data_IF_773368429001
#
_entry.id   IF_773368429001
#
_cell.length_a   1.000
_cell.length_b   1.000
_cell.length_c   1.000
_cell.angle_alpha   90.00
_cell.angle_beta   90.00
_cell.angle_gamma   90.00
#
_symmetry.space_group_name_H-M   'P 1'
#
loop_
_entity.id
_entity.type
_entity.pdbx_description
1 polymer ?
#
# COMPACT_ATOMS: atom_id res chain seq x y z
N UNK A 1 -15.98 -8.50 24.35
CA UNK A 1 -14.79 -7.88 23.79
C UNK A 1 -14.56 -6.43 23.52
N UNK A 2 -13.94 -5.85 25.05
CA UNK A 2 -14.50 -3.84 24.93
C UNK A 2 -13.60 -3.39 23.90
N UNK A 3 -13.83 -2.32 23.84
CA UNK A 3 -13.40 -1.13 22.97
C UNK A 3 -11.97 -0.85 23.59
N UNK A 4 -11.78 -0.87 25.01
CA UNK A 4 -10.64 -0.64 26.01
C UNK A 4 -9.61 -1.67 25.50
N UNK A 5 -10.10 -3.04 25.26
CA UNK A 5 -8.81 -3.36 24.91
C UNK A 5 -8.27 -3.81 24.12
N UNK A 6 -8.59 -3.31 22.67
CA UNK A 6 -7.89 -2.69 21.96
C UNK A 6 -6.90 -1.72 22.05
N UNK A 7 -7.69 -0.75 22.45
CA UNK A 7 -6.96 1.09 22.54
C UNK A 7 -5.98 0.72 23.63
N UNK A 8 -5.99 -0.51 24.84
CA UNK A 8 -4.68 -0.39 25.69
C UNK A 8 -3.70 -1.10 24.86
N UNK A 9 -3.96 -2.20 23.70
CA UNK A 9 -2.84 -2.98 22.87
C UNK A 9 -2.55 -1.67 22.22
N UNK A 10 -2.81 -0.71 21.57
CA UNK A 10 -2.61 -0.13 20.42
C UNK A 10 -1.82 1.41 20.82
N UNK A 11 -2.21 1.83 22.48
CA UNK A 11 -1.94 3.02 23.27
C UNK A 11 -1.06 2.12 24.58
N UNK A 12 0.40 2.11 24.51
CA UNK A 12 0.83 1.90 25.39
C UNK A 12 1.72 3.40 26.01
N UNK A 13 1.14 3.44 26.91
CA UNK A 13 2.07 4.89 27.81
C UNK A 13 3.46 4.64 28.30
N UNK A 14 3.58 3.42 28.33
CA UNK A 14 5.25 2.86 28.27
C UNK A 14 5.62 1.17 27.68
N UNK A 15 6.51 1.01 26.85
CA UNK A 15 6.39 -0.30 26.62
C UNK A 15 7.83 -0.40 27.39
N UNK A 16 8.56 -0.42 28.05
CA UNK A 16 9.68 -0.70 28.35
C UNK A 16 10.19 -0.72 30.20
N UNK A 17 9.04 -1.96 30.73
CA UNK A 17 8.94 -2.94 31.81
C UNK A 17 8.25 -4.37 31.67
N UNK A 18 7.52 -4.47 30.50
CA UNK A 18 6.83 -5.34 30.68
C UNK A 18 7.02 -6.12 29.33
N UNK A 19 8.08 -6.10 28.46
CA UNK A 19 7.86 -6.91 27.22
C UNK A 19 9.19 -7.89 27.84
N UNK A 20 9.88 -8.34 29.14
CA UNK A 20 10.29 -9.14 29.36
C UNK A 20 9.72 -9.85 29.78
N UNK A 21 8.75 -9.40 30.91
CA UNK A 21 8.08 -10.44 32.07
C UNK A 21 6.59 -10.95 30.98
N UNK A 22 6.40 -10.52 29.95
CA UNK A 22 5.27 -10.96 28.79
C UNK A 22 6.34 -12.16 28.35
N UNK A 23 6.91 -11.86 27.27
CA UNK A 23 8.25 -12.70 27.05
C UNK A 23 8.31 -14.08 27.38
N UNK A 24 8.95 -13.96 28.41
CA UNK A 24 9.02 -14.96 29.52
C UNK A 24 7.99 -15.94 30.26
N UNK A 25 6.23 -14.71 30.47
CA UNK A 25 5.68 -15.42 31.14
C UNK A 25 4.91 -15.87 30.11
N UNK A 26 4.38 -15.56 28.96
CA UNK A 26 3.65 -16.24 27.62
C UNK A 26 4.09 -17.56 26.95
N UNK A 27 5.78 -17.18 26.55
CA UNK A 27 6.17 -17.65 25.60
C UNK A 27 7.42 -18.76 26.28
N UNK A 28 8.03 -18.12 27.42
CA UNK A 28 8.91 -18.74 27.96
C UNK A 28 10.30 -18.11 27.67
N UNK A 29 10.43 -17.04 26.68
CA UNK A 29 11.49 -16.64 26.44
C UNK A 29 12.64 -15.72 26.79
N UNK A 30 13.77 -15.76 27.18
CA UNK A 30 14.88 -14.95 28.36
C UNK A 30 15.46 -14.31 27.11
N UNK A 31 14.02 -12.88 27.17
CA UNK A 31 14.81 -11.95 26.10
C UNK A 31 16.41 -11.17 26.62
N UNK A 32 16.90 -11.37 28.05
CA UNK A 32 17.94 -10.62 28.17
C UNK A 32 18.98 -11.89 27.75
N UNK A 33 19.23 -13.08 27.47
CA UNK A 33 20.14 -14.16 26.75
C UNK A 33 19.64 -13.70 25.25
N UNK A 34 18.52 -13.74 24.80
CA UNK A 34 18.78 -13.74 23.03
C UNK A 34 18.90 -12.38 22.50
N UNK A 35 19.03 -11.07 23.57
CA UNK A 35 19.34 -9.81 23.02
C UNK A 35 21.04 -10.02 23.19
N UNK A 36 21.49 -10.76 23.55
CA UNK A 36 23.43 -10.80 23.15
C UNK A 36 23.54 -11.55 22.10
N UNK A 37 25.04 -10.54 21.78
CA UNK A 37 26.15 -10.58 20.31
C UNK A 37 26.90 -12.02 21.01
N UNK A 38 27.28 -12.75 20.62
CA UNK A 38 28.52 -13.64 21.05
C UNK A 38 29.41 -13.60 19.93
N UNK A 39 30.72 -13.06 20.15
CA UNK A 39 31.83 -13.50 19.91
C UNK A 39 32.85 -14.14 20.23
N UNK A 40 33.72 -14.56 19.05
CA UNK A 40 34.48 -15.45 18.83
C UNK A 40 35.98 -14.31 19.58
N UNK A 41 37.24 -15.32 20.15
CA UNK A 41 38.39 -14.41 20.51
C UNK A 41 38.89 -13.59 19.59
N UNK A 42 38.75 -13.39 18.34
CA UNK A 42 39.21 -12.93 17.05
C UNK A 42 37.68 -11.77 16.80
N UNK A 43 37.23 -11.53 17.82
CA UNK A 43 36.18 -10.45 17.71
C UNK A 43 35.37 -11.16 16.05
N UNK A 44 35.28 -12.01 15.99
CA UNK A 44 34.24 -12.46 14.87
C UNK A 44 32.51 -12.66 15.79
N UNK A 45 31.83 -12.50 15.17
CA UNK A 45 30.21 -12.73 15.65
C UNK A 45 30.28 -13.97 15.44
N UNK A 46 29.62 -15.05 16.57
CA UNK A 46 29.66 -16.20 16.86
C UNK A 46 28.14 -16.68 16.83
N UNK A 47 27.16 -15.78 17.64
CA UNK A 47 25.76 -15.86 17.12
C UNK A 47 25.09 -14.54 18.31
N UNK A 48 23.68 -14.94 17.04
CA UNK A 48 22.98 -13.77 18.18
C UNK A 48 21.87 -14.53 18.99
N UNK A 49 22.08 -14.14 19.85
CA UNK A 49 21.47 -14.91 21.24
C UNK A 49 21.56 -16.58 20.98
N UNK A 50 20.98 -17.41 20.75
CA UNK A 50 20.40 -18.91 20.79
C UNK A 50 21.09 -19.01 19.30
N UNK A 51 20.96 -17.88 18.36
CA UNK A 51 20.36 -18.12 16.49
C UNK A 51 22.25 -18.06 16.01
N UNK A 52 22.83 -19.13 15.60
CA UNK A 52 23.94 -19.47 15.12
C UNK A 52 23.93 -19.09 13.60
N UNK A 53 24.94 -19.28 12.90
CA UNK A 53 25.23 -19.06 11.49
C UNK A 53 24.51 -20.52 10.52
N UNK A 54 23.80 -20.07 9.58
CA UNK A 54 23.03 -21.01 8.88
C UNK A 54 22.35 -21.65 9.94
N UNK A 55 21.78 -20.59 11.02
CA UNK A 55 20.55 -21.40 11.31
C UNK A 55 19.55 -20.28 11.77
N UNK A 56 19.41 -19.27 11.31
CA UNK A 56 18.69 -17.92 11.25
C UNK A 56 17.59 -18.97 10.03
N UNK A 57 16.20 -19.09 11.09
CA UNK A 57 15.05 -19.54 10.09
C UNK A 57 14.18 -17.84 9.59
N UNK A 58 13.70 -18.64 8.00
CA UNK A 58 13.15 -17.52 7.63
C UNK A 58 11.60 -17.38 8.08
N UNK A 59 10.73 -15.96 8.38
CA UNK A 59 9.38 -16.46 7.93
C UNK A 59 8.68 -16.33 6.52
N UNK A 60 8.00 -17.38 6.52
CA UNK A 60 7.91 -17.27 5.19
C UNK A 60 6.33 -15.98 5.01
N UNK A 61 5.98 -15.91 5.73
CA UNK A 61 4.43 -14.96 6.23
C UNK A 61 4.90 -13.06 6.20
N UNK A 62 6.05 -13.03 6.47
CA UNK A 62 7.01 -11.66 5.88
C UNK A 62 8.02 -11.44 5.12
N UNK A 63 8.82 -12.59 4.68
CA UNK A 63 9.89 -12.66 3.81
C UNK A 63 9.45 -13.80 2.86
N UNK A 64 8.72 -14.60 2.61
CA UNK A 64 8.53 -15.46 1.52
C UNK A 64 8.01 -14.85 0.23
N UNK A 65 7.79 -15.89 -0.47
CA UNK A 65 7.85 -15.99 -2.29
C UNK A 65 6.91 -15.35 -2.54
N UNK A 66 5.67 -15.49 -1.70
CA UNK A 66 4.26 -14.36 -1.92
C UNK A 66 4.31 -13.51 -2.09
N UNK A 67 5.01 -13.04 -1.25
CA UNK A 67 5.39 -11.18 -1.07
C UNK A 67 6.03 -10.58 -2.26
N UNK A 68 6.76 -11.23 -2.74
CA UNK A 68 7.37 -11.13 -3.98
C UNK A 68 6.68 -10.81 -5.65
N UNK A 69 5.76 -12.06 -5.36
CA UNK A 69 4.80 -12.43 -6.10
C UNK A 69 3.68 -10.71 -6.03
N UNK A 70 3.35 -10.40 -4.92
CA UNK A 70 2.38 -9.65 -4.97
C UNK A 70 2.93 -8.22 -5.24
N UNK A 71 4.64 -7.93 -5.00
CA UNK A 71 5.45 -6.56 -5.69
C UNK A 71 5.32 -6.72 -7.45
N UNK A 72 5.49 -8.43 -7.41
CA UNK A 72 5.69 -8.25 -9.41
C UNK A 72 3.93 -7.62 -9.94
N UNK A 73 3.22 -7.93 -9.06
CA UNK A 73 1.53 -7.64 -9.66
C UNK A 73 1.66 -6.32 -9.11
N UNK A 74 1.88 -5.89 -7.94
CA UNK A 74 1.53 -4.06 -7.86
C UNK A 74 2.90 -3.18 -8.35
N UNK A 75 3.67 -3.79 -9.17
CA UNK A 75 4.60 -3.11 -9.98
C UNK A 75 4.16 -2.84 -11.14
N UNK A 76 3.71 -4.21 -12.11
CA UNK A 76 3.08 -3.76 -13.11
C UNK A 76 1.72 -2.63 -13.41
N UNK A 77 1.03 -2.59 -11.97
CA UNK A 77 -0.16 -1.92 -12.26
C UNK A 77 0.53 -0.69 -12.11
N UNK A 78 1.49 -0.33 -11.32
CA UNK A 78 2.24 1.30 -10.93
C UNK A 78 3.03 1.44 -12.45
N UNK A 79 3.51 0.79 -13.27
CA UNK A 79 3.80 0.88 -14.43
C UNK A 79 2.97 1.17 -15.75
N UNK A 80 1.55 0.63 -15.67
CA UNK A 80 0.64 0.45 -16.09
C UNK A 80 -0.13 2.20 -15.97
N UNK A 81 -0.04 2.39 -14.66
CA UNK A 81 -0.78 3.98 -14.39
C UNK A 81 0.39 4.57 -14.38
N UNK A 82 1.49 4.62 -14.75
CA UNK A 82 2.50 5.85 -15.45
C UNK A 82 2.12 6.16 -16.88
N UNK A 83 1.98 4.96 -17.51
CA UNK A 83 1.17 5.05 -18.67
C UNK A 83 0.19 6.04 -18.96
N UNK A 84 -0.59 5.76 -18.33
CA UNK A 84 -1.83 6.58 -18.29
C UNK A 84 -2.10 7.94 -17.79
N UNK A 85 -0.78 8.20 -16.70
CA UNK A 85 -0.33 9.48 -16.34
C UNK A 85 0.13 10.06 -17.75
N UNK A 86 0.99 9.91 -17.99
CA UNK A 86 1.76 10.35 -19.42
C UNK A 86 0.57 10.50 -20.71
N UNK A 87 -0.44 9.79 -20.75
CA UNK A 87 -1.42 9.79 -21.63
C UNK A 87 -2.43 11.05 -21.06
N UNK A 88 -2.62 11.28 -20.19
CA UNK A 88 -3.54 12.22 -19.64
C UNK A 88 -2.91 13.35 -19.80
N UNK A 89 -1.30 13.72 -19.37
CA UNK A 89 -0.81 14.98 -19.41
C UNK A 89 -0.74 15.58 -20.43
N UNK A 90 0.01 14.42 -21.48
CA UNK A 90 0.35 15.21 -23.11
C UNK A 90 -1.39 15.00 -23.48
N UNK A 91 -2.85 14.66 -23.56
CA UNK A 91 -3.44 15.24 -23.81
C UNK A 91 -4.43 16.45 -23.12
N UNK A 92 -3.99 16.77 -22.21
CA UNK A 92 -3.79 18.23 -21.04
C UNK A 92 -3.09 19.09 -22.29
N UNK A 93 -1.62 18.74 -22.28
CA UNK A 93 -0.96 19.62 -23.00
C UNK A 93 -1.23 19.93 -24.84
N UNK A 94 -1.66 19.32 -25.23
CA UNK A 94 -2.56 19.35 -26.44
C UNK A 94 -3.52 20.34 -26.41
N UNK A 95 -4.44 20.44 -25.01
CA UNK A 95 -4.99 21.84 -25.02
C UNK A 95 -4.48 23.08 -24.27
N UNK A 96 -3.41 23.00 -24.12
CA UNK A 96 -2.55 24.27 -24.11
C UNK A 96 -2.44 24.73 -26.00
N UNK A 97 -3.07 25.75 -26.07
CA UNK A 97 -3.36 26.12 -27.88
C UNK A 97 -1.72 26.98 -27.62
N UNK A 98 -0.76 26.80 -28.76
CA UNK A 98 -0.33 27.85 -29.67
C UNK A 98 -0.62 29.58 -29.21
N UNK A 99 0.59 29.40 -28.14
CA UNK A 99 0.59 30.81 -27.34
C UNK A 99 0.30 32.38 -28.54
N UNK A 100 -0.23 32.05 -29.78
CA UNK A 100 -0.58 33.09 -31.05
C UNK A 100 -1.74 33.53 -31.48
N UNK A 101 -2.46 32.24 -31.58
CA UNK A 101 -3.87 32.39 -32.71
C UNK A 101 -5.07 33.07 -32.52
N UNK A 102 -5.27 34.19 -31.33
CA UNK A 102 -6.57 34.76 -31.91
C UNK A 102 -7.62 34.25 -31.86
N UNK A 103 -8.04 33.76 -30.67
CA UNK A 103 -9.35 33.91 -30.34
C UNK A 103 -10.01 35.43 -31.00
N UNK A 104 -10.80 35.01 -32.40
CA UNK A 104 -11.62 36.16 -32.70
C UNK A 104 -12.96 35.36 -32.32
N UNK A 105 -13.90 36.11 -31.85
CA UNK A 105 -15.48 35.66 -31.26
C UNK A 105 -15.49 35.65 -32.52
N UNK A 106 -16.08 34.71 -32.32
CA UNK A 106 -17.46 34.29 -33.56
C UNK A 106 -18.53 35.30 -33.58
N UNK A 107 -19.67 36.31 -34.53
CA UNK A 107 -20.63 36.62 -34.41
C UNK A 107 -21.66 35.82 -34.24
N UNK A 108 -22.80 36.06 -33.22
CA UNK A 108 -23.72 35.79 -32.75
C UNK A 108 -24.43 35.30 -34.44
N UNK A 109 -24.94 33.76 -34.58
CA UNK A 109 -25.25 33.41 -35.19
C UNK A 109 -27.44 34.03 -35.33
N UNK A 110 -28.29 34.78 -36.17
CA UNK A 110 -29.01 34.84 -36.20
C UNK A 110 -29.87 33.41 -37.00
N UNK A 111 -31.51 32.78 -36.44
CA UNK A 111 -31.74 32.12 -36.54
C UNK A 111 -32.15 31.54 -38.07
N UNK A 112 -31.58 30.85 -38.88
CA UNK A 112 -32.64 30.47 -39.64
C UNK A 112 -31.53 28.90 -40.54
N UNK A 113 -32.28 28.31 -40.11
CA UNK A 113 -32.32 26.57 -40.48
C UNK A 113 -31.56 25.85 -42.07
N UNK A 114 -31.51 25.12 -42.57
CA UNK A 114 -31.12 24.38 -43.24
C UNK A 114 -29.79 24.47 -43.98
N UNK A 115 -28.71 25.08 -43.05
CA UNK A 115 -27.24 24.91 -43.18
C UNK A 115 -26.56 23.71 -42.56
N UNK A 116 -26.98 23.40 -41.57
CA UNK A 116 -26.44 22.53 -40.92
C UNK A 116 -26.82 20.63 -40.56
N UNK A 117 -27.51 21.07 -41.84
CA UNK A 117 -27.31 19.27 -42.35
C UNK A 117 -26.19 19.06 -43.36
N UNK A 118 -25.50 19.90 -44.08
CA UNK A 118 -24.71 19.56 -44.85
C UNK A 118 -23.17 19.12 -44.46
N UNK A 119 -22.95 19.52 -43.12
CA UNK A 119 -21.70 19.68 -42.34
C UNK A 119 -21.85 18.29 -41.75
N UNK A 120 -22.83 17.62 -41.36
CA UNK A 120 -22.65 16.55 -40.86
C UNK A 120 -22.87 15.24 -41.70
N UNK A 121 -23.09 15.33 -42.98
CA UNK A 121 -22.96 14.64 -44.24
C UNK A 121 -21.37 14.98 -45.12
N UNK A 122 -20.15 15.92 -44.77
CA UNK A 122 -19.21 16.11 -45.30
C UNK A 122 -17.87 15.34 -44.09
N UNK A 123 -18.12 14.81 -43.40
CA UNK A 123 -17.71 14.50 -42.40
C UNK A 123 -18.10 12.92 -41.62
N UNK A 124 -18.15 12.66 -43.05
CA UNK A 124 -18.74 10.67 -43.07
C UNK A 124 -17.43 10.26 -42.94
N UNK A 125 -17.30 9.20 -42.09
CA UNK A 125 -16.23 8.27 -42.17
C UNK A 125 -14.79 8.08 -41.98
N UNK A 126 -14.29 8.40 -40.80
CA UNK A 126 -13.56 8.09 -39.47
C UNK A 126 -14.20 6.53 -38.93
N UNK A 127 -14.82 5.63 -39.24
CA UNK A 127 -15.39 4.27 -38.14
C UNK A 127 -13.97 3.30 -37.51
N UNK A 128 -13.02 4.06 -37.82
CA UNK A 128 -11.55 3.07 -37.09
C UNK A 128 -11.66 3.90 -35.76
N UNK A 129 -12.45 5.65 -35.42
CA UNK A 129 -12.43 5.63 -34.02
C UNK A 129 -13.59 5.25 -33.15
N UNK A 130 -14.28 4.63 -33.84
CA UNK A 130 -15.68 4.21 -32.24
C UNK A 130 -15.12 2.82 -31.45
N UNK A 131 -14.68 1.90 -32.39
CA UNK A 131 -14.22 0.58 -31.77
C UNK A 131 -13.21 1.06 -30.80
N UNK A 132 -11.97 1.78 -31.31
CA UNK A 132 -10.83 2.13 -30.70
C UNK A 132 -11.22 2.79 -29.19
N UNK A 133 -12.12 3.62 -29.50
CA UNK A 133 -12.50 4.89 -28.05
C UNK A 133 -13.53 3.58 -27.08
N UNK A 134 -14.44 3.00 -27.83
CA UNK A 134 -14.61 1.46 -26.67
C UNK A 134 -13.79 0.35 -26.03
N UNK A 135 -12.74 0.12 -26.56
CA UNK A 135 -11.87 -1.25 -26.23
C UNK A 135 -11.62 -0.04 -25.26
N UNK A 136 -10.23 1.31 -25.36
CA UNK A 136 -9.98 2.31 -24.78
C UNK A 136 -10.83 2.44 -23.52
N UNK A 137 -11.52 2.70 -23.22
CA UNK A 137 -12.49 3.05 -22.53
C UNK A 137 -12.65 1.77 -21.33
N UNK A 138 -13.09 0.30 -22.00
CA UNK A 138 -13.22 -0.73 -21.23
C UNK A 138 -11.90 -0.90 -20.19
N UNK A 139 -10.77 -0.56 -21.45
CA UNK A 139 -9.32 -0.84 -20.29
C UNK A 139 -9.33 -0.37 -19.67
N UNK A 140 -9.46 1.41 -19.42
CA UNK A 140 -9.14 1.83 -18.54
C UNK A 140 -10.50 1.65 -17.27
N UNK A 141 -11.74 1.00 -17.37
CA UNK A 141 -12.73 0.97 -16.47
C UNK A 141 -12.26 -0.40 -16.09
N UNK A 142 -11.74 -1.62 -16.61
CA UNK A 142 -11.10 -2.75 -15.91
C UNK A 142 -9.54 -2.82 -15.27
N UNK A 143 -8.72 -1.32 -15.86
CA UNK A 143 -7.41 -1.16 -14.97
C UNK A 143 -7.71 0.15 -13.56
N UNK A 144 -8.73 0.43 -13.68
CA UNK A 144 -9.58 1.31 -12.44
C UNK A 144 -9.80 0.11 -11.63
N UNK A 145 -10.47 -0.31 -12.08
CA UNK A 145 -11.28 -1.71 -10.92
C UNK A 145 -10.07 -2.34 -10.30
N UNK A 146 -9.42 -3.03 -11.40
CA UNK A 146 -8.03 -3.74 -10.53
C UNK A 146 -7.02 -3.13 -9.71
N UNK A 147 -6.65 -1.79 -10.11
CA UNK A 147 -5.92 -0.44 -9.12
C UNK A 147 -6.93 -0.31 -7.71
N UNK A 148 -8.02 -0.94 -7.70
CA UNK A 148 -9.29 -0.19 -6.38
C UNK A 148 -8.46 -1.71 -5.86
N UNK A 149 -9.07 -3.00 -6.29
CA UNK A 149 -8.95 -4.14 -6.36
C UNK A 149 -7.58 -4.18 -4.97
N UNK A 150 -6.43 -4.67 -6.04
CA UNK A 150 -4.50 -4.34 -5.51
C UNK A 150 -4.77 -3.60 -4.29
N UNK A 151 -5.26 -1.76 -4.37
CA UNK A 151 -5.01 -1.21 -2.98
C UNK A 151 -5.89 -1.73 -1.80
N UNK A 152 -6.92 -2.82 -2.19
CA UNK A 152 -7.53 -3.63 -1.29
C UNK A 152 -7.35 -4.37 -0.65
N UNK A 153 -6.55 -5.67 -1.24
CA UNK A 153 -5.21 -6.40 -1.06
C UNK A 153 -4.62 -5.76 0.11
N UNK A 154 -3.98 -4.56 -0.81
CA UNK A 154 -3.12 -3.94 0.47
C UNK A 154 -3.74 -3.45 1.71
N UNK A 155 -4.42 -3.21 1.59
CA UNK A 155 -5.09 -2.47 2.81
C UNK A 155 -5.32 -3.79 3.73
N UNK A 156 -5.52 -4.62 3.79
CA UNK A 156 -5.90 -6.03 4.81
C UNK A 156 -4.38 -6.81 5.00
N UNK A 157 -3.32 -6.98 4.06
CA UNK A 157 -2.04 -6.53 4.19
C UNK A 157 -1.15 -5.91 5.53
N UNK A 158 -1.59 -4.94 5.33
CA UNK A 158 -1.22 -3.95 5.93
C UNK A 158 -1.64 -3.94 7.38
N UNK A 159 -3.25 -4.33 7.64
CA UNK A 159 -3.71 -4.42 8.55
C UNK A 159 -3.03 -5.67 9.38
N UNK A 160 -3.40 -6.51 8.47
CA UNK A 160 -2.38 -8.35 9.36
C UNK A 160 -1.10 -7.96 9.89
N UNK A 161 -0.25 -7.03 9.01
CA UNK A 161 1.64 -6.88 9.33
C UNK A 161 1.03 -5.89 11.10
N UNK A 162 0.27 -5.00 10.78
CA UNK A 162 0.08 -3.95 12.35
C UNK A 162 -0.77 -5.14 13.31
N UNK A 163 -1.47 -5.60 13.47
CA UNK A 163 -1.89 -6.70 14.32
C UNK A 163 -0.85 -7.74 14.24
N UNK A 164 -0.28 -8.05 13.74
CA UNK A 164 1.01 -8.98 13.92
C UNK A 164 2.35 -8.67 14.78
N UNK A 165 2.30 -7.24 15.00
CA UNK A 165 3.55 -6.74 15.21
C UNK A 165 2.99 -5.85 16.83
N UNK A 166 1.55 -6.27 16.34
CA UNK A 166 1.07 -5.61 17.92
C UNK A 166 0.98 -6.54 19.06
N UNK A 167 0.65 -8.38 18.27
CA UNK A 167 0.25 -9.07 19.69
C UNK A 167 1.35 -9.98 19.58
N UNK A 168 1.45 -10.93 19.16
CA UNK A 168 2.50 -12.00 18.84
C UNK A 168 3.88 -11.69 18.90
N UNK A 169 4.22 -11.12 18.05
CA UNK A 169 5.72 -10.94 17.44
C UNK A 169 6.93 -10.29 17.88
N UNK A 170 6.28 -9.64 18.92
CA UNK A 170 7.48 -8.50 19.76
C UNK A 170 8.74 -9.44 20.46
N UNK A 171 8.39 -10.97 20.77
CA UNK A 171 9.24 -11.73 21.16
C UNK A 171 9.93 -12.68 20.47
N UNK A 172 9.43 -13.03 19.33
CA UNK A 172 10.12 -14.01 18.16
C UNK A 172 10.54 -13.33 16.94
N UNK A 173 9.82 -12.10 16.54
CA UNK A 173 10.57 -11.35 15.58
C UNK A 173 11.60 -11.08 16.09
N UNK A 174 12.46 -11.46 14.17
CA UNK A 174 13.96 -10.49 14.74
C UNK A 174 13.24 -8.58 13.75
N UNK A 175 14.57 -8.08 14.05
CA UNK A 175 14.77 -6.71 13.16
C UNK A 175 14.47 -6.87 11.54
N UNK A 176 15.44 -7.90 11.23
CA UNK A 176 14.93 -7.66 10.16
C UNK A 176 13.51 -8.16 9.35
N UNK A 177 12.91 -9.21 9.60
CA UNK A 177 11.56 -9.58 9.74
C UNK A 177 10.36 -8.52 9.71
N UNK A 178 11.04 -7.38 11.16
CA UNK A 178 10.17 -6.19 10.98
C UNK A 178 10.52 -5.03 10.19
N UNK A 179 11.64 -4.80 9.31
CA UNK A 179 12.03 -3.40 8.78
C UNK A 179 11.32 -4.29 7.28
N UNK A 180 11.60 -5.50 6.79
CA UNK A 180 10.66 -6.19 5.86
C UNK A 180 9.42 -5.74 5.97
N UNK A 181 8.73 -6.03 6.95
CA UNK A 181 6.84 -6.03 7.33
C UNK A 181 6.81 -4.12 7.12
N UNK A 182 7.52 -3.41 8.07
CA UNK A 182 7.25 -2.36 7.84
C UNK A 182 7.59 -1.55 6.28
N UNK A 183 8.36 -2.19 5.51
CA UNK A 183 8.36 -1.63 4.26
C UNK A 183 7.03 -2.04 3.84
N UNK A 184 6.24 -3.24 3.62
CA UNK A 184 5.24 -3.38 3.25
C UNK A 184 4.16 -3.00 3.31
N UNK A 185 4.02 -2.15 4.85
CA UNK A 185 3.36 -1.37 5.44
C UNK A 185 3.43 -0.42 4.26
N UNK A 186 4.41 0.67 4.35
CA UNK A 186 4.81 1.54 3.27
C UNK A 186 4.36 1.47 2.06
N UNK A 187 4.94 -0.17 0.91
CA UNK A 187 4.42 -0.13 -0.02
C UNK A 187 2.92 -0.50 -0.30
N UNK A 188 2.01 -0.73 0.62
CA UNK A 188 0.50 -0.95 0.68
C UNK A 188 0.19 0.46 0.67
N UNK A 189 0.57 1.83 1.77
CA UNK A 189 0.19 2.63 1.78
C UNK A 189 0.40 3.53 0.40
N UNK A 190 1.70 3.27 0.04
CA UNK A 190 2.01 4.01 -1.73
C UNK A 190 1.07 3.35 -2.57
N UNK A 191 0.87 2.24 -3.05
CA UNK A 191 -0.44 1.87 -3.58
C UNK A 191 -1.58 2.02 -3.63
N UNK A 192 -2.00 2.60 -2.01
CA UNK A 192 -3.57 3.09 -1.59
C UNK A 192 -3.29 4.55 -2.29
N UNK A 193 -2.07 5.53 -2.05
CA UNK A 193 -2.06 6.90 -2.61
C UNK A 193 -2.33 6.64 -4.22
N UNK A 194 -1.22 5.74 -4.99
CA UNK A 194 -1.58 6.15 -6.52
C UNK A 194 -3.04 5.80 -6.65
N UNK A 195 -3.89 4.51 -6.39
CA UNK A 195 -4.75 4.50 -6.24
C UNK A 195 -5.80 5.73 -6.57
N UNK A 196 -5.90 6.30 -5.29
CA UNK A 196 -6.70 7.65 -4.86
C UNK A 196 -6.27 8.63 -5.55
N UNK A 197 -4.78 8.93 -6.08
CA UNK A 197 -4.53 9.53 -7.08
C UNK A 197 -5.47 9.66 -8.39
N UNK A 198 -5.05 8.27 -9.07
CA UNK A 198 -5.30 8.18 -10.35
C UNK A 198 -6.66 8.13 -10.64
N UNK A 199 -7.54 7.52 -9.64
CA UNK A 199 -8.82 7.57 -10.21
C UNK A 199 -9.64 8.63 -9.38
N UNK A 200 -10.28 9.72 -10.50
CA UNK A 200 -10.99 11.20 -10.80
C UNK A 200 -12.18 10.52 -10.10
N UNK A 201 -13.08 9.67 -10.15
CA UNK A 201 -14.34 9.33 -9.62
C UNK A 201 -14.38 8.33 -8.29
N UNK A 202 -13.09 8.45 -7.85
CA UNK A 202 -13.07 7.42 -6.64
C UNK A 202 -14.19 7.45 -5.44
N UNK A 203 -14.51 9.00 -5.05
CA UNK A 203 -15.81 9.24 -4.13
C UNK A 203 -17.04 9.24 -4.62
N UNK A 204 -17.06 9.40 -6.07
CA UNK A 204 -18.23 9.44 -6.65
C UNK A 204 -19.12 7.90 -6.92
N UNK A 205 -18.46 6.94 -7.42
CA UNK A 205 -18.79 5.62 -7.40
C UNK A 205 -19.83 5.18 -6.54
N UNK A 206 -18.47 5.10 -5.08
CA UNK A 206 -18.84 4.23 -3.90
C UNK A 206 -18.66 4.58 -2.63
N UNK A 207 -19.18 5.54 -2.50
CA UNK A 207 -18.72 6.56 -1.70
C UNK A 207 -19.13 5.86 0.12
N UNK A 208 -19.59 4.62 0.46
CA UNK A 208 -19.24 4.33 1.98
C UNK A 208 -18.63 3.49 1.93
N UNK A 209 -17.58 2.50 0.06
CA UNK A 209 -16.54 2.08 -0.02
C UNK A 209 -15.00 3.03 0.14
N UNK A 210 -15.31 4.06 -0.42
CA UNK A 210 -14.65 5.12 -0.45
C UNK A 210 -14.40 5.40 0.84
N UNK A 211 -15.22 5.85 2.13
CA UNK A 211 -15.54 6.44 3.36
C UNK A 211 -14.48 5.18 3.84
N UNK A 212 -14.95 4.18 3.74
CA UNK A 212 -14.42 2.97 4.92
C UNK A 212 -12.71 2.63 4.69
N UNK A 213 -12.39 2.41 2.97
CA UNK A 213 -11.31 2.74 2.52
C UNK A 213 -10.09 3.59 3.61
N UNK A 214 -10.91 4.85 3.69
CA UNK A 214 -10.03 6.31 3.89
C UNK A 214 -9.98 6.21 5.29
N UNK A 215 -10.78 5.75 5.94
CA UNK A 215 -11.35 5.52 7.79
C UNK A 215 -9.98 4.08 8.11
N UNK A 216 -9.86 3.24 7.52
CA UNK A 216 -8.93 2.22 7.79
C UNK A 216 -7.28 2.44 7.54
N UNK A 217 -7.08 3.10 6.47
CA UNK A 217 -5.69 3.77 5.51
C UNK A 217 -5.10 4.97 6.95
N UNK A 218 -6.12 5.87 7.61
CA UNK A 218 -5.92 6.96 8.09
C UNK A 218 -5.43 6.05 9.31
N UNK A 219 -6.44 4.86 9.98
CA UNK A 219 -5.92 4.27 11.23
C UNK A 219 -4.58 3.63 10.94
N UNK A 220 -4.12 3.20 9.76
CA UNK A 220 -2.60 2.62 9.79
C UNK A 220 -1.97 3.09 9.59
N UNK A 221 -2.21 4.93 9.03
CA UNK A 221 -1.39 6.25 9.17
C UNK A 221 -0.95 6.26 10.63
N UNK A 222 -2.03 6.54 11.58
CA UNK A 222 -2.02 7.20 12.92
C UNK A 222 -0.72 5.72 13.50
N UNK A 223 -1.21 4.22 13.54
CA UNK A 223 -0.20 3.53 13.77
C UNK A 223 1.04 3.44 13.46
N UNK A 224 1.33 3.44 12.13
CA UNK A 224 2.63 3.54 11.60
C UNK A 224 3.37 4.44 12.03
N UNK A 225 2.67 5.67 11.97
CA UNK A 225 3.50 7.34 12.17
C UNK A 225 3.48 7.29 14.12
N UNK A 226 2.87 6.64 14.95
CA UNK A 226 3.16 6.55 16.30
C UNK A 226 4.50 5.69 16.59
N UNK A 227 4.25 4.50 15.96
CA UNK A 227 5.41 3.59 15.93
C UNK A 227 6.85 3.91 15.59
N UNK A 228 7.01 4.73 13.89
CA UNK A 228 8.37 5.44 13.48
C UNK A 228 8.42 6.35 14.60
N UNK A 229 7.62 7.35 15.04
CA UNK A 229 7.97 7.96 16.23
C UNK A 229 8.33 7.57 17.47
N UNK A 230 8.00 6.83 17.76
CA UNK A 230 8.29 5.58 18.97
C UNK A 230 9.75 5.21 18.37
N UNK A 231 10.10 4.63 17.52
CA UNK A 231 11.38 4.12 17.06
C UNK A 231 12.53 5.56 16.94
N UNK A 232 12.13 6.88 16.48
CA UNK A 232 13.14 7.59 16.66
C UNK A 232 13.09 8.04 17.84
N UNK A 233 12.15 8.19 19.13
CA UNK A 233 12.70 8.82 20.22
C UNK A 233 13.05 7.94 21.10
N UNK A 234 13.00 6.42 21.03
CA UNK A 234 13.28 5.21 21.82
C UNK A 234 15.15 4.88 21.93
N UNK A 235 15.55 5.75 20.79
CA UNK A 235 17.47 5.59 21.28
C UNK A 235 17.66 4.35 20.55
N UNK A 236 17.33 2.73 19.98
CA UNK A 236 17.93 1.99 19.62
C UNK A 236 17.57 1.20 18.33
N UNK A 237 17.90 1.92 17.12
CA UNK A 237 17.76 1.75 15.77
C UNK A 237 18.48 0.22 15.10
N UNK A 238 18.22 -0.54 14.70
CA UNK A 238 18.49 -1.94 14.18
C UNK A 238 18.73 -1.12 12.58
N UNK A 239 17.90 -1.09 11.90
CA UNK A 239 17.57 0.00 10.45
C UNK A 239 18.81 0.76 10.06
N UNK A 240 19.61 1.28 11.01
CA UNK A 240 20.71 1.88 10.70
C UNK A 240 21.96 1.14 10.46
N UNK A 241 21.87 -0.28 11.08
CA UNK A 241 23.06 -1.26 10.48
C UNK A 241 23.13 -1.69 9.48
N UNK A 242 22.02 -1.52 8.34
CA UNK A 242 21.62 -1.88 7.28
C UNK A 242 21.38 -0.90 6.47
N UNK A 243 22.34 0.05 5.47
CA UNK A 243 21.49 0.79 4.43
C UNK A 243 21.98 0.34 2.93
N UNK A 244 20.62 1.14 2.50
CA UNK A 244 21.17 0.37 0.76
C UNK A 244 21.63 1.37 0.13
N UNK A 245 21.79 3.05 0.41
CA UNK A 245 23.09 3.77 0.09
C UNK A 245 24.09 3.11 -0.08
N UNK A 246 24.94 2.72 1.11
CA UNK A 246 26.21 2.13 1.36
C UNK A 246 25.56 0.74 1.89
N UNK A 247 26.59 -0.85 1.54
CA UNK A 247 26.10 -2.02 1.72
C UNK A 247 26.80 -2.26 2.89
N UNK A 248 26.10 -1.87 3.95
CA UNK A 248 26.14 -1.28 5.16
C UNK A 248 27.46 -0.26 5.59
N UNK A 249 27.09 0.20 6.66
CA UNK A 249 27.74 1.58 7.15
C UNK A 249 28.57 1.14 7.91
N UNK A 250 29.48 0.81 7.64
CA UNK A 250 30.75 -0.18 8.23
C UNK A 250 31.10 -1.13 9.33
N UNK A 251 30.76 -2.61 8.34
CA UNK A 251 31.06 -3.66 8.57
C UNK A 251 31.43 -4.95 7.59
N UNK A 252 31.92 -5.96 8.38
CA UNK A 252 32.40 -6.78 7.58
C UNK A 252 31.06 -7.48 6.72
N UNK A 253 30.44 -7.22 5.02
CA UNK A 253 29.43 -7.68 4.64
C UNK A 253 28.64 -8.79 5.04
N UNK A 254 28.66 -9.56 6.11
CA UNK A 254 28.02 -10.75 6.51
C UNK A 254 26.93 -10.47 7.67
N UNK A 255 27.69 -9.85 8.93
CA UNK A 255 27.22 -9.51 10.06
C UNK A 255 26.32 -8.18 10.34
N UNK A 256 25.40 -8.38 10.74
CA UNK A 256 24.46 -7.18 11.40
C UNK A 256 23.41 -7.48 12.60
N UNK A 257 22.86 -6.83 13.46
CA UNK A 257 22.61 -6.26 14.70
C UNK A 257 21.12 -6.74 14.21
N UNK A 258 20.39 -6.52 12.84
CA UNK A 258 19.31 -6.64 11.98
C UNK A 258 18.74 -7.92 12.45
N UNK A 259 19.75 -9.05 13.05
CA UNK A 259 19.67 -10.54 12.76
C UNK A 259 18.80 -10.90 14.29
N UNK A 260 19.05 -9.61 15.03
CA UNK A 260 18.35 -9.79 17.00
C UNK A 260 17.13 -9.82 16.92
N UNK A 261 16.25 -10.13 17.44
CA UNK A 261 14.69 -9.59 18.11
C UNK A 261 14.62 -8.04 18.11
N UNK A 262 13.72 -7.92 17.88
CA UNK A 262 13.12 -6.91 18.08
C UNK A 262 12.97 -5.98 18.87
N UNK A 263 12.58 -6.82 20.06
CA UNK A 263 12.08 -6.35 21.45
C UNK A 263 13.82 -5.70 21.44
N UNK A 264 15.10 -6.06 21.21
CA UNK A 264 16.09 -5.90 22.27
C UNK A 264 16.20 -4.10 21.60
N UNK A 265 15.19 -3.28 20.59
CA UNK A 265 15.45 -2.10 20.41
C UNK A 265 14.26 -1.79 20.89
N UNK A 266 13.53 -2.19 21.14
CA UNK A 266 12.21 -1.39 21.76
C UNK A 266 12.48 -0.75 23.00
N UNK A 267 13.29 -2.00 23.78
CA UNK A 267 14.05 -1.51 24.98
C UNK A 267 15.06 -0.74 25.42
N UNK A 268 15.69 0.36 26.22
CA UNK A 268 16.87 1.22 26.13
C UNK A 268 17.62 0.26 27.20
N UNK A 269 17.18 -0.78 27.56
CA UNK A 269 17.97 -1.49 28.84
C UNK A 269 18.37 -3.03 28.27
N UNK A 270 17.84 -3.05 27.39
CA UNK A 270 17.70 -4.47 26.30
C UNK A 270 18.93 -3.87 24.91
N UNK A 271 19.34 -2.87 24.60
CA UNK A 271 20.18 -2.44 23.34
C UNK A 271 21.64 -2.88 23.60
N UNK A 272 22.00 -4.20 22.95
CA UNK A 272 22.98 -5.05 22.66
C UNK A 272 23.94 -3.76 22.48
N UNK A 273 23.69 -3.18 21.56
CA UNK A 273 25.19 -1.84 21.10
C UNK A 273 25.75 -1.20 22.14
N UNK A 274 25.35 -1.12 23.50
CA UNK A 274 25.73 -0.26 24.59
C UNK A 274 27.25 -0.97 25.15
N UNK A 275 26.86 -2.41 24.89
CA UNK A 275 27.54 -2.84 26.16
C UNK A 275 29.20 -3.59 25.07
N UNK A 276 28.92 -3.47 23.79
CA UNK A 276 30.29 -3.10 22.60
C UNK A 276 31.33 -2.57 22.73
N UNK A 277 32.15 -3.47 22.35
CA UNK A 277 33.99 -2.49 22.10
C UNK A 277 33.34 -1.78 20.48
N UNK A 278 34.53 -0.57 20.30
CA UNK A 278 34.08 0.00 19.12
C UNK A 278 34.54 -0.58 17.77
N UNK A 279 35.34 -2.08 18.26
CA UNK A 279 36.23 -3.36 16.96
C UNK A 279 34.51 -3.73 17.00
N UNK A 280 34.34 -4.44 18.11
CA UNK A 280 32.98 -5.05 17.87
C UNK A 280 31.56 -4.56 17.39
N UNK A 281 31.50 -2.76 17.79
CA UNK A 281 30.87 -2.00 17.32
C UNK A 281 30.57 -1.92 15.70
N UNK A 282 31.69 -1.26 15.05
CA UNK A 282 31.86 -1.64 13.85
C UNK A 282 32.11 -2.78 13.02
N UNK A 283 32.08 -3.93 13.68
CA UNK A 283 31.96 -5.46 12.84
C UNK A 283 30.07 -5.34 12.70
N UNK A 284 29.50 -5.23 13.57
CA UNK A 284 27.73 -5.32 13.33
C UNK A 284 27.28 -4.36 12.61
N UNK A 285 28.15 -3.35 12.17
CA UNK A 285 27.46 -1.95 12.08
C UNK A 285 26.56 -0.87 12.16
N UNK A 286 27.02 -1.25 14.06
CA UNK A 286 26.38 -0.08 14.81
C UNK A 286 27.54 1.40 14.32
N UNK A 287 26.81 2.54 13.95
CA UNK A 287 26.90 3.83 14.71
C UNK A 287 26.35 4.47 15.22
N UNK A 288 26.79 4.67 16.43
CA UNK A 288 26.27 5.30 17.90
C UNK A 288 26.11 7.01 17.16
N UNK A 289 25.26 7.05 16.55
CA UNK A 289 24.59 8.73 17.05
C UNK A 289 24.43 9.53 15.56
N UNK A 290 23.88 9.13 14.69
CA UNK A 290 23.06 10.30 14.26
C UNK A 290 21.50 10.40 14.12
N UNK A 291 21.10 11.54 14.92
CA UNK A 291 19.51 12.05 15.44
C UNK A 291 19.03 12.43 14.21
N UNK A 292 19.56 11.98 12.72
CA UNK A 292 18.77 12.41 11.33
C UNK A 292 17.76 10.96 11.55
N UNK A 293 16.30 11.35 10.91
CA UNK A 293 15.22 10.78 10.26
C UNK A 293 15.73 9.79 9.99
N UNK A 294 15.28 8.49 10.04
CA UNK A 294 15.25 7.11 9.58
C UNK A 294 14.24 7.62 7.82
N UNK A 295 14.72 7.11 6.83
CA UNK A 295 14.37 6.96 5.41
C UNK A 295 13.03 6.86 5.38
N UNK A 296 12.49 5.37 6.54
CA UNK A 296 11.16 5.36 7.11
C UNK A 296 9.83 6.48 7.19
N UNK A 297 10.88 7.31 8.37
CA UNK A 297 9.96 8.14 8.64
C UNK A 297 9.91 9.32 7.62
N UNK A 298 10.79 9.76 6.90
CA UNK A 298 10.71 10.77 5.85
C UNK A 298 9.41 10.33 4.96
N UNK A 299 9.70 8.95 4.23
CA UNK A 299 8.99 8.62 3.06
C UNK A 299 7.49 8.49 3.81
N UNK A 300 7.15 8.25 4.93
CA UNK A 300 5.91 7.74 5.91
C UNK A 300 5.36 8.94 5.59
N UNK A 301 6.17 10.32 6.02
CA UNK A 301 5.96 11.83 6.66
C UNK A 301 5.23 11.78 5.10
N UNK A 302 6.16 12.19 4.30
CA UNK A 302 5.80 12.39 2.41
C UNK A 302 4.42 11.37 2.27
N UNK A 303 4.05 10.86 2.22
CA UNK A 303 3.57 9.58 1.96
C UNK A 303 1.84 10.16 2.85
N UNK A 304 1.97 10.55 4.34
CA UNK A 304 0.66 10.97 4.97
C UNK A 304 0.31 12.50 4.04
N UNK A 305 1.70 13.08 4.32
CA UNK A 305 0.88 14.47 3.27
C UNK A 305 0.49 14.31 1.92
N UNK A 306 1.09 13.58 0.80
CA UNK A 306 0.37 13.31 -0.49
C UNK A 306 -0.89 12.43 -0.04
N UNK A 307 -1.08 11.81 0.96
CA UNK A 307 -2.96 11.21 1.65
C UNK A 307 -3.88 12.12 1.75
N UNK A 308 -3.17 13.23 2.92
CA UNK A 308 -3.92 14.22 2.93
C UNK A 308 -4.61 15.13 2.01
N UNK A 309 -3.32 15.44 0.83
CA UNK A 309 -3.56 16.71 -0.28
C UNK A 309 -4.22 15.93 -1.43
N UNK A 310 -4.28 14.40 -1.67
CA UNK A 310 -5.01 13.83 -2.57
C UNK A 310 -6.76 13.79 -1.73
N UNK A 311 -6.73 13.70 -0.61
CA UNK A 311 -8.84 13.55 -0.33
C UNK A 311 -9.45 15.24 -0.36
N UNK A 312 -8.15 15.45 -0.07
CA UNK A 312 -8.74 17.07 -0.04
C UNK A 312 -9.20 17.94 -1.26
N UNK A 313 -8.27 17.00 -2.06
CA UNK A 313 -7.89 17.55 -3.65
C UNK A 313 -9.65 16.82 -4.28
N UNK A 314 -10.14 15.96 -3.72
CA UNK A 314 -11.11 15.45 -3.95
C UNK A 314 -12.25 16.17 -3.52
N UNK A 315 -12.39 16.68 -2.17
CA UNK A 315 -13.03 17.42 -1.50
C UNK A 315 -13.29 18.89 -2.21
N UNK A 316 -12.40 19.63 -2.19
CA UNK A 316 -12.47 20.68 -3.34
C UNK A 316 -13.44 20.34 -4.72
N UNK A 317 -12.82 19.56 -5.78
CA UNK A 317 -13.89 19.28 -6.78
C UNK A 317 -14.91 18.81 -6.77
N UNK A 318 -15.70 17.91 -5.40
CA UNK A 318 -16.54 17.48 -5.11
C UNK A 318 -17.57 19.20 -4.70
N UNK A 319 -16.85 20.17 -4.32
CA UNK A 319 -17.48 21.28 -3.46
C UNK A 319 -18.27 21.82 -4.68
N UNK A 320 -16.72 22.11 -5.81
CA UNK A 320 -17.07 23.15 -7.16
C UNK A 320 -17.43 22.17 -8.16
N UNK A 321 -17.97 21.15 -8.24
CA UNK A 321 -18.58 20.60 -9.09
C UNK A 321 -19.64 21.14 -9.09
N UNK A 322 -20.56 21.73 -8.42
CA UNK A 322 -22.02 22.08 -8.08
C UNK A 322 -21.45 23.65 -9.17
N UNK A 323 -20.64 24.39 -9.24
CA UNK A 323 -20.45 26.05 -9.04
C UNK A 323 -19.98 26.83 -9.95
N UNK A 324 -19.42 26.19 -11.08
CA UNK A 324 -19.17 27.02 -12.40
C UNK A 324 -18.95 26.17 -13.82
N UNK A 325 -19.04 26.90 -14.73
CA UNK A 325 -19.08 26.85 -16.49
C UNK A 325 -18.16 26.50 -16.42
N UNK A 326 -17.92 25.48 -17.13
CA UNK A 326 -16.12 24.92 -18.18
C UNK A 326 -14.92 26.33 -18.91
N UNK A 327 -15.89 27.01 -19.58
CA UNK A 327 -15.67 27.75 -20.17
C UNK A 327 -14.76 28.99 -19.51
N UNK A 328 -15.11 29.30 -18.40
CA UNK A 328 -14.13 30.20 -17.76
C UNK A 328 -13.32 29.54 -16.79
N UNK A 329 -12.17 28.63 -17.03
CA UNK A 329 -11.21 28.31 -16.51
C UNK A 329 -9.93 29.02 -16.59
N UNK A 330 -9.47 29.21 -15.59
CA UNK A 330 -7.61 30.27 -16.03
C UNK A 330 -6.61 28.88 -16.39
N UNK A 331 -5.85 29.50 -17.10
CA UNK A 331 -4.49 28.41 -17.39
C UNK A 331 -3.90 28.17 -16.33
N UNK A 332 -3.70 29.13 -15.59
CA UNK A 332 -2.54 28.71 -14.20
C UNK A 332 -3.20 27.61 -12.92
N UNK A 333 -4.72 27.28 -13.51
CA UNK A 333 -5.22 26.06 -12.70
C UNK A 333 -4.88 24.86 -13.33
N UNK A 334 -4.88 24.94 -14.71
CA UNK A 334 -4.20 23.87 -15.44
C UNK A 334 -2.70 23.73 -14.79
N UNK A 335 -2.13 24.48 -14.84
CA UNK A 335 -0.40 24.69 -14.17
C UNK A 335 -0.29 23.95 -12.61
N UNK A 336 -1.31 24.35 -11.61
CA UNK A 336 -1.48 24.13 -10.64
C UNK A 336 -2.02 22.54 -10.29
N UNK A 337 -2.74 21.76 -11.01
CA UNK A 337 -3.34 20.57 -11.22
C UNK A 337 -2.12 19.81 -11.74
N UNK A 338 -1.58 20.17 -12.82
CA UNK A 338 -0.07 19.42 -13.01
C UNK A 338 0.94 19.30 -12.05
N UNK A 339 1.13 20.47 -11.70
CA UNK A 339 2.08 20.57 -10.61
C UNK A 339 1.61 19.58 -9.17
N UNK A 340 0.64 19.51 -9.00
CA UNK A 340 -0.09 18.65 -7.79
C UNK A 340 -0.03 16.76 -8.52
N UNK A 341 -0.17 17.04 -9.39
CA UNK A 341 -0.03 15.75 -10.48
C UNK A 341 1.52 14.91 -10.04
N UNK A 342 2.22 15.72 -10.45
CA UNK A 342 3.54 15.43 -10.61
C UNK A 342 4.11 15.35 -9.48
N UNK A 343 4.06 15.92 -8.56
CA UNK A 343 4.58 15.84 -7.06
C UNK A 343 3.99 14.79 -6.19
N UNK A 344 2.72 14.67 -6.15
CA UNK A 344 2.17 14.04 -5.34
C UNK A 344 2.41 12.58 -5.94
N UNK A 345 1.87 12.23 -7.42
CA UNK A 345 2.24 10.57 -8.01
C UNK A 345 4.10 10.33 -8.18
N UNK A 346 4.22 11.68 -8.34
CA UNK A 346 6.20 11.37 -8.29
C UNK A 346 6.59 10.96 -6.62
N UNK A 347 6.17 11.57 -6.14
CA UNK A 347 6.24 11.14 -4.52
C UNK A 347 5.77 9.97 -4.05
N UNK A 348 4.84 9.46 -4.36
CA UNK A 348 4.44 7.86 -4.38
C UNK A 348 4.79 6.83 -5.01
N UNK A 349 5.27 7.04 -5.95
CA UNK A 349 5.80 6.14 -6.97
C UNK A 349 7.56 6.15 -6.53
N UNK A 350 8.08 7.16 -6.39
CA UNK A 350 9.85 7.13 -5.59
C UNK A 350 9.43 6.39 -4.59
N UNK A 351 8.34 6.70 -3.16
CA UNK A 351 8.63 5.83 -2.16
C UNK A 351 8.36 4.23 -2.63
N UNK A 352 7.39 3.87 -3.41
CA UNK A 352 6.85 2.48 -4.29
C UNK A 352 8.16 2.07 -4.32
N UNK A 353 9.08 2.60 -5.39
CA UNK A 353 10.16 1.77 -5.98
C UNK A 353 11.64 1.98 -4.89
N UNK A 354 11.55 2.99 -4.18
CA UNK A 354 12.32 2.84 -3.27
C UNK A 354 11.72 1.91 -2.11
N UNK A 355 10.86 1.29 -1.40
CA UNK A 355 10.60 0.53 -0.45
C UNK A 355 10.30 -0.82 -0.69
N UNK A 356 10.28 -1.31 -2.25
CA UNK A 356 10.78 -2.18 -3.54
C UNK A 356 11.71 -2.58 -3.27
N UNK A 357 13.03 -1.94 -3.35
CA UNK A 357 14.55 -2.14 -3.56
C UNK A 357 14.90 -2.04 -2.20
N UNK A 358 14.35 -1.84 -1.28
CA UNK A 358 14.72 -2.09 -0.18
C UNK A 358 14.67 -3.28 0.36
N UNK A 359 13.41 -3.85 0.36
CA UNK A 359 13.12 -5.20 0.29
C UNK A 359 13.85 -5.89 0.24
N UNK A 360 13.76 -5.71 -2.02
CA UNK A 360 14.93 -6.85 -2.25
C UNK A 360 16.04 -7.13 -1.80
N UNK A 361 16.98 -5.51 -1.70
CA UNK A 361 18.52 -5.49 -1.55
C UNK A 361 18.31 -6.43 0.27
N UNK A 362 17.87 -6.29 0.48
CA UNK A 362 17.72 -6.59 2.42
C UNK A 362 17.95 -7.78 2.17
N UNK A 363 16.52 -9.16 1.49
CA UNK A 363 16.38 -9.86 1.21
C UNK A 363 17.59 -11.07 0.50
N UNK A 364 18.23 -10.30 -0.40
CA UNK A 364 19.38 -10.87 -0.78
C UNK A 364 20.49 -10.43 -0.27
N UNK A 365 20.60 -9.73 0.36
CA UNK A 365 21.88 -9.84 1.72
C UNK A 365 21.63 -10.80 2.57
N UNK A 366 20.31 -11.26 2.89
CA UNK A 366 20.40 -12.10 4.39
C UNK A 366 20.35 -13.15 3.97
N UNK A 367 20.12 -13.64 2.29
CA UNK A 367 20.50 -14.86 1.69
C UNK A 367 22.55 -14.89 1.67
N UNK A 368 22.90 -13.95 1.13
CA UNK A 368 24.25 -14.20 0.62
C UNK A 368 24.85 -13.55 1.96
N UNK A 369 24.30 -13.84 3.59
CA UNK A 369 25.20 -13.15 4.53
C UNK A 369 25.69 -14.80 5.09
N UNK A 370 25.32 -15.58 4.60
CA UNK A 370 25.16 -17.22 5.10
C UNK A 370 24.73 -17.29 7.09
N UNK A 371 23.67 -16.25 6.84
CA UNK A 371 23.09 -16.76 8.45
C UNK A 371 21.49 -17.76 8.77
N UNK A 372 21.40 -17.78 7.08
CA UNK A 372 20.31 -18.47 6.85
C UNK A 372 20.59 -19.94 7.22
N UNK A 373 19.14 -20.58 7.70
CA UNK A 373 19.14 -21.97 7.02
C UNK A 373 19.69 -22.34 6.01
N UNK A 374 20.43 -23.58 5.27
CA UNK A 374 19.96 -23.93 3.71
C UNK A 374 19.16 -25.12 4.15
N UNK A 375 18.12 -25.31 3.85
CA UNK A 375 17.15 -26.07 3.71
C UNK A 375 17.82 -27.29 2.51
N UNK A 376 18.63 -27.16 2.15
CA UNK A 376 18.93 -28.16 0.52
C UNK A 376 18.05 -28.10 -0.78
N UNK A 377 16.84 -27.57 -0.57
CA UNK A 377 16.16 -27.44 -1.64
C UNK A 377 16.52 -25.62 -2.27
N UNK A 378 16.67 -25.86 -3.07
CA UNK A 378 17.84 -24.87 -3.84
C UNK A 378 16.43 -24.06 -4.35
N UNK A 379 16.85 -22.49 -4.10
CA UNK A 379 15.77 -21.65 -4.19
C UNK A 379 15.17 -21.65 -6.03
N UNK A 380 15.75 -21.99 -6.53
CA UNK A 380 15.28 -22.55 -7.64
C UNK A 380 14.25 -24.15 -7.84
N UNK A 381 14.49 -24.99 -6.74
CA UNK A 381 13.52 -25.58 -6.75
C UNK A 381 12.48 -25.45 -6.35
N UNK A 382 12.39 -24.84 -5.13
CA UNK A 382 11.28 -23.65 -4.26
C UNK A 382 9.96 -22.84 -5.24
N UNK A 383 10.95 -22.42 -6.39
CA UNK A 383 9.90 -22.09 -7.11
C UNK A 383 8.99 -22.81 -7.71
N UNK A 384 9.20 -24.38 -8.47
CA UNK A 384 8.89 -25.25 -8.76
C UNK A 384 8.21 -25.84 -8.10
N UNK A 385 8.40 -26.07 -6.79
CA UNK A 385 7.86 -27.07 -5.84
C UNK A 385 7.03 -26.43 -5.12
N UNK A 386 7.25 -25.22 -4.92
CA UNK A 386 6.26 -23.95 -4.49
C UNK A 386 5.27 -24.00 -5.54
N UNK A 387 5.35 -23.59 -6.29
CA UNK A 387 4.24 -23.28 -7.10
C UNK A 387 3.32 -24.42 -7.28
N UNK A 388 3.68 -26.09 -7.33
CA UNK A 388 3.13 -27.19 -7.17
C UNK A 388 2.06 -26.90 -5.82
N UNK A 389 2.96 -26.90 -4.64
CA UNK A 389 2.63 -26.83 -3.17
C UNK A 389 1.38 -25.60 -2.63
N UNK A 390 1.70 -24.48 -3.23
CA UNK A 390 0.73 -22.96 -3.23
C UNK A 390 -0.57 -23.31 -4.31
N UNK A 391 -0.61 -23.83 -5.29
CA UNK A 391 -1.30 -24.48 -6.12
C UNK A 391 -2.61 -25.37 -5.88
N UNK A 392 -1.45 -26.54 -5.59
CA UNK A 392 -2.47 -27.86 -5.23
C UNK A 392 -1.88 -28.15 -3.80
N UNK A 393 -1.81 -28.09 -2.77
CA UNK A 393 -1.34 -28.50 -1.60
C UNK A 393 -1.91 -28.02 0.08
N UNK A 394 -2.00 -27.14 0.39
CA UNK A 394 -2.33 -26.30 1.54
C UNK A 394 -3.01 -25.00 1.25
N UNK A 395 -2.59 -24.21 0.33
CA UNK A 395 -3.30 -22.65 0.14
C UNK A 395 -4.80 -22.91 -0.15
N UNK A 396 -5.73 -24.45 -0.19
CA UNK A 396 -7.22 -24.42 -0.96
C UNK A 396 -7.52 -24.22 0.28
N UNK A 397 -7.35 -24.30 1.36
CA UNK A 397 -8.59 -23.96 2.47
C UNK A 397 -8.40 -22.63 2.79
N UNK A 398 -7.56 -21.74 2.73
CA UNK A 398 -7.72 -20.09 2.51
C UNK A 398 -8.79 -19.40 0.95
N UNK A 399 -8.04 -19.98 0.27
CA UNK A 399 -8.81 -19.98 -0.95
C UNK A 399 -10.00 -19.88 -1.11
N UNK A 400 -10.13 -21.07 -1.05
CA UNK A 400 -11.98 -21.70 -0.95
C UNK A 400 -12.49 -21.15 0.17
N UNK A 401 -12.07 -20.73 1.29
CA UNK A 401 -12.46 -20.04 2.07
C UNK A 401 -12.76 -18.44 1.82
N UNK A 402 -11.66 -17.76 0.65
CA UNK A 402 -11.80 -16.68 0.36
C UNK A 402 -12.89 -16.96 -0.87
N UNK A 403 -13.01 -17.42 -1.26
CA UNK A 403 -14.07 -17.89 -3.05
C UNK A 403 -15.20 -18.04 -1.99
N UNK A 404 -15.52 -18.72 -0.75
CA UNK A 404 -16.53 -18.82 -0.18
C UNK A 404 -17.29 -17.99 0.43
N UNK A 405 -16.37 -17.16 1.08
CA UNK A 405 -17.32 -15.98 1.88
C UNK A 405 -17.60 -14.96 0.93
N UNK A 406 -16.54 -14.71 -0.33
CA UNK A 406 -16.85 -13.78 -1.29
C UNK A 406 -18.13 -14.27 -2.05
N UNK A 407 -18.62 -15.51 -1.80
CA UNK A 407 -19.82 -15.58 -2.63
C UNK A 407 -21.13 -15.73 -1.75
N UNK A 408 -20.71 -16.21 -0.85
CA UNK A 408 -21.91 -15.90 0.66
C UNK A 408 -21.85 -14.37 0.43
N UNK A 409 -20.85 -13.64 0.71
CA UNK A 409 -20.88 -11.71 0.89
C UNK A 409 -21.98 -11.35 0.06
N UNK A 410 -21.27 -11.71 -1.59
CA UNK A 410 -22.49 -11.39 -2.76
C UNK A 410 -23.66 -11.77 -2.31
N UNK A 411 -23.86 -12.62 -2.38
CA UNK A 411 -25.63 -13.16 -1.77
C UNK A 411 -26.46 -12.15 -0.88
N UNK A 412 -25.77 -12.45 0.48
CA UNK A 412 -26.10 -12.04 1.38
C UNK A 412 -25.89 -9.95 1.32
N UNK A 413 -25.44 -9.56 0.88
CA UNK A 413 -25.17 -8.25 0.58
C UNK A 413 -26.26 -7.84 -0.66
N UNK A 414 -26.19 -8.42 -1.73
CA UNK A 414 -27.22 -8.10 -3.01
C UNK A 414 -28.26 -8.27 -2.05
N UNK A 415 -29.16 -9.50 -1.26
CA UNK A 415 -30.22 -9.77 -1.12
C UNK A 415 -30.65 -9.29 0.15
N UNK A 416 -30.03 -8.43 0.84
CA UNK A 416 -29.86 -7.40 1.95
C UNK A 416 -29.98 -5.81 1.32
N UNK A 417 -29.29 -5.74 0.65
CA UNK A 417 -29.36 -3.96 0.05
C UNK A 417 -30.40 -4.19 -1.36
N UNK A 418 -31.14 -5.43 -1.70
CA UNK A 418 -32.12 -5.24 -2.37
C UNK A 418 -33.44 -5.36 -1.81
N UNK A 419 -33.47 -5.98 -0.27
CA UNK A 419 -35.08 -5.38 0.52
C UNK A 419 -34.43 -4.11 1.09
N UNK A 420 -33.38 -3.63 1.62
CA UNK A 420 -33.41 -2.44 1.80
C UNK A 420 -33.98 -1.32 1.18
N UNK A 421 -33.42 -1.45 -0.03
CA UNK A 421 -34.29 -0.45 -1.33
C UNK A 421 -35.48 -0.38 -1.80
N UNK A 422 -36.32 -1.65 -1.82
CA UNK A 422 -37.33 -2.39 -1.76
C UNK A 422 -38.44 -1.92 -1.21
N UNK A 423 -37.96 -2.15 0.79
CA UNK A 423 -38.29 -1.40 1.87
C UNK A 423 -38.60 0.09 1.81
N UNK A 424 -37.61 1.05 1.37
CA UNK A 424 -37.34 2.12 1.01
C UNK A 424 -38.06 2.81 0.07
N UNK A 425 -38.56 1.99 -1.06
CA UNK A 425 -39.01 2.37 -2.46
C UNK A 425 -40.26 1.73 -2.80
N UNK A 426 -40.87 1.27 -2.06
CA UNK A 426 -42.57 0.70 -2.02
C UNK A 426 -42.98 1.37 -2.57
N UNK A 427 -43.80 1.12 -3.67
CA UNK A 427 -44.97 1.73 -4.49
C UNK A 427 -44.35 2.32 -5.15
N UNK A 428 -43.47 2.86 -5.55
CA UNK A 428 -42.43 3.68 -6.59
C UNK A 428 -42.08 2.67 -7.37
N UNK A 429 -41.41 1.98 -7.35
CA UNK A 429 -40.66 0.27 -8.44
C UNK A 429 -41.54 -0.07 -9.47
N UNK A 430 -41.20 -0.41 -10.42
CA UNK A 430 -41.84 -1.28 -11.80
C UNK A 430 -42.27 -2.25 -11.26
N UNK A 431 -41.85 -3.22 -10.55
CA UNK A 431 -42.43 -4.39 -9.68
C UNK A 431 -43.67 -4.46 -9.28
N UNK A 432 -43.68 -3.12 -8.37
CA UNK A 432 -45.04 -2.50 -7.80
C UNK A 432 -45.91 -2.25 -8.01
N UNK A 433 -45.80 -1.85 -9.46
CA UNK A 433 -47.06 -0.98 -10.51
C UNK A 433 -46.94 -1.93 -11.95
N UNK A 434 -46.58 -2.89 -12.21
CA UNK A 434 -46.78 -3.30 -13.12
C UNK A 434 -48.03 -4.02 -13.64
N UNK A 435 -48.36 -4.35 -12.53
CA UNK A 435 -50.05 -4.99 -12.78
C UNK A 435 -50.72 -3.98 -13.57
N UNK A 436 -50.50 -2.60 -13.10
CA UNK A 436 -51.41 -1.50 -13.25
C UNK A 436 -51.25 -1.32 -15.22
N UNK A 437 -50.44 -1.94 -15.72
CA UNK A 437 -49.67 -1.52 -16.98
C UNK A 437 -49.82 -2.63 -18.14
N UNK A 438 -49.59 -3.89 -17.01
CA UNK A 438 -49.02 -5.20 -18.42
C UNK A 438 -50.89 -5.89 -18.19
N UNK A 439 -51.40 -5.63 -16.85
CA UNK A 439 -52.70 -6.62 -16.36
C UNK A 439 -53.90 -5.83 -16.80
N UNK A 440 -53.49 -4.65 -16.04
CA UNK A 440 -54.74 -3.25 -16.80
C UNK A 440 -55.07 -3.08 -17.63
N UNK A 441 -54.35 -3.45 -19.05
CA UNK A 441 -54.64 -3.40 -20.39
C UNK A 441 -55.36 -4.32 -21.40
N UNK A 442 -55.54 -5.76 -21.02
CA UNK A 442 -56.36 -6.21 -21.10
C UNK A 442 -57.90 -6.02 -20.82
N UNK A 443 -58.49 -5.29 -20.08
CA UNK A 443 -59.55 -5.24 -19.84
C UNK A 443 -60.58 -3.65 -20.42
N UNK A 444 -60.03 -3.22 -21.23
CA UNK A 444 -60.00 -2.26 -22.18
C UNK A 444 -60.49 -2.69 -23.55
N UNK A 445 -60.30 -3.71 -23.95
CA UNK A 445 -60.60 -3.74 -25.76
C UNK A 445 -62.00 -4.77 -25.60
#
# INVERSE_FOLDING_TARGET
>A
MSSEFFLSYFIPGSYSFEVQNICQGQYGIDINAECRINFFPNDTVESYGTVKRAKFQGNPDIAGIGVVIGFITGTLLCLLSLFFLVREMAMRWKWVPILSKRYRPLPNPSPRGTRQKRWKRAFGDFNITAERSRFIQWLFNFLSNLLIANADTQIFISLAYGINFALASKCTLSAYHYKVGLNMVLLALASTNLSTLMIRDYWRRAKLAASMRFLVVAFIYVVLIWMLVYQFMGASRPEDTWSFLTKQRGGLATDSSILLPMSCFLDPDLDPLRRLTDAQLNRVGGVLGTKAATLEVIVGSAMLVCFLLSHLAHGIRWCRGHSRPKANRPVWWGVIVSLYWIVALGASTVAYVACYLIVWCLRGWVYESGWMEDNGNSERDAVSSTLYNLIFRKNYSMLASVFVAGFAWEIGFNRGMDRLWDSWNQGRQWKDIRHKYVEGGEDEE
#
